data_IF_586528557228
#
_entry.id   IF_586528557228
#
_cell.length_a   1.000
_cell.length_b   1.000
_cell.length_c   1.000
_cell.angle_alpha   90.00
_cell.angle_beta   90.00
_cell.angle_gamma   90.00
#
_symmetry.space_group_name_H-M   'P 1'
#
loop_
_entity.id
_entity.type
_entity.pdbx_description
1 polymer ?
#
# COMPACT_ATOMS: atom_id res chain seq x y z
N UNK A 1 37.90 -45.85 5.54
CA UNK A 1 37.11 -46.51 4.52
C UNK A 1 36.11 -46.79 5.85
N UNK A 2 34.89 -46.30 5.29
CA UNK A 2 33.99 -45.33 4.83
C UNK A 2 32.68 -44.67 4.88
N UNK A 3 31.88 -43.81 5.51
CA UNK A 3 30.90 -43.21 5.78
C UNK A 3 30.65 -42.09 5.49
N UNK A 4 30.19 -42.04 4.03
CA UNK A 4 29.77 -41.01 3.13
C UNK A 4 28.39 -41.06 3.79
N UNK A 5 28.04 -39.94 4.31
CA UNK A 5 26.94 -38.70 3.58
C UNK A 5 25.49 -39.62 3.08
N UNK A 6 25.05 -40.04 4.08
CA UNK A 6 23.48 -40.09 3.81
C UNK A 6 22.99 -38.87 4.63
N UNK A 7 22.98 -37.84 3.98
CA UNK A 7 21.68 -36.67 4.32
C UNK A 7 21.78 -35.83 3.13
N UNK A 8 22.04 -35.85 1.98
CA UNK A 8 22.11 -34.64 1.00
C UNK A 8 21.46 -35.04 -0.23
N UNK A 9 20.07 -35.54 -0.01
CA UNK A 9 19.71 -35.72 -1.68
C UNK A 9 18.11 -35.82 -1.41
N UNK A 10 17.53 -35.54 -0.39
CA UNK A 10 16.07 -35.45 -0.05
C UNK A 10 15.33 -34.47 -0.30
N UNK A 11 16.32 -33.03 -0.66
CA UNK A 11 16.36 -31.82 -0.29
C UNK A 11 16.52 -30.82 -1.73
N UNK A 12 16.50 -31.30 -2.81
CA UNK A 12 16.62 -31.00 -4.61
C UNK A 12 15.70 -31.37 -5.22
N UNK A 13 14.28 -31.87 -4.66
CA UNK A 13 13.46 -32.47 -5.48
C UNK A 13 12.15 -31.57 -5.44
N UNK A 14 11.97 -31.10 -4.06
CA UNK A 14 10.76 -30.36 -3.11
C UNK A 14 11.45 -29.04 -3.65
N UNK A 15 12.79 -28.51 -3.31
CA UNK A 15 12.97 -26.82 -3.36
C UNK A 15 12.66 -26.42 -4.62
N UNK A 16 12.49 -26.68 -5.89
CA UNK A 16 11.75 -25.86 -7.17
C UNK A 16 10.05 -25.61 -6.60
N UNK A 17 9.90 -26.14 -6.16
CA UNK A 17 8.39 -26.28 -5.88
C UNK A 17 8.04 -25.43 -4.61
N UNK A 18 8.54 -25.86 -3.41
CA UNK A 18 8.42 -25.18 -1.86
C UNK A 18 9.33 -23.78 -2.17
N UNK A 19 10.40 -23.37 -3.22
CA UNK A 19 10.72 -21.76 -3.06
C UNK A 19 9.62 -21.33 -4.54
N UNK A 20 9.13 -21.72 -5.35
CA UNK A 20 8.07 -21.29 -6.16
C UNK A 20 7.17 -21.13 -5.37
N UNK A 21 6.67 -21.93 -4.49
CA UNK A 21 5.25 -21.58 -3.27
C UNK A 21 5.43 -20.09 -2.05
N UNK A 22 7.14 -20.52 -1.81
CA UNK A 22 7.59 -19.17 -0.70
C UNK A 22 7.56 -17.74 -1.71
N UNK A 23 7.93 -17.67 -3.08
CA UNK A 23 8.20 -16.65 -3.51
C UNK A 23 7.00 -16.18 -4.00
N UNK A 24 6.17 -16.96 -4.32
CA UNK A 24 4.81 -16.80 -4.94
C UNK A 24 3.81 -16.51 -3.84
N UNK A 25 3.91 -16.81 -2.26
CA UNK A 25 3.57 -16.36 -1.34
C UNK A 25 3.88 -14.91 -0.67
N UNK A 26 5.46 -15.34 -1.14
CA UNK A 26 5.92 -13.72 -0.20
C UNK A 26 5.29 -12.41 -1.42
N UNK A 27 5.61 -12.87 -2.36
CA UNK A 27 4.72 -11.71 -3.37
C UNK A 27 3.35 -11.72 -3.05
N UNK A 28 2.48 -12.44 -3.00
CA UNK A 28 0.96 -12.55 -2.23
C UNK A 28 1.24 -11.64 -1.07
N UNK A 29 1.64 -11.71 -0.06
CA UNK A 29 1.60 -10.90 1.20
C UNK A 29 2.20 -9.94 1.16
N UNK A 30 3.69 -9.45 0.59
CA UNK A 30 3.86 -8.42 -0.03
C UNK A 30 2.99 -7.54 -1.01
N UNK A 31 2.04 -7.73 -1.64
CA UNK A 31 1.01 -7.46 -2.76
C UNK A 31 0.22 -6.76 -1.56
N UNK A 32 -0.42 -7.42 -0.80
CA UNK A 32 -1.32 -7.02 0.47
C UNK A 32 -0.97 -6.15 1.16
N UNK A 33 0.58 -6.11 2.00
CA UNK A 33 1.05 -4.89 2.48
C UNK A 33 0.88 -3.50 1.71
N UNK A 34 1.45 -3.79 0.08
CA UNK A 34 1.53 -2.35 -0.36
C UNK A 34 0.22 -2.09 -0.57
N UNK A 35 -0.64 -2.98 -0.71
CA UNK A 35 -2.32 -2.50 -1.10
C UNK A 35 -2.56 -1.74 0.43
N UNK A 36 -2.56 -2.43 1.65
CA UNK A 36 -3.05 -1.56 2.57
C UNK A 36 -2.15 -0.58 3.09
N UNK A 37 -0.83 -0.48 2.79
CA UNK A 37 -0.08 0.73 2.91
C UNK A 37 -1.05 1.91 1.74
N UNK A 38 -1.35 1.94 0.11
CA UNK A 38 -1.50 2.36 -0.57
C UNK A 38 -3.11 2.70 0.00
N UNK A 39 -3.43 2.35 0.47
CA UNK A 39 -5.21 2.79 0.98
C UNK A 39 -5.22 3.40 2.28
N UNK A 40 -4.19 3.25 3.00
CA UNK A 40 -3.94 4.13 4.10
C UNK A 40 -2.98 5.78 3.49
N UNK A 41 -2.65 5.71 2.69
CA UNK A 41 -1.84 7.12 1.98
C UNK A 41 -3.22 7.42 2.14
N UNK A 42 -4.29 7.50 0.92
CA UNK A 42 -5.54 7.87 0.80
C UNK A 42 -6.30 8.07 2.00
N UNK A 43 -6.47 7.73 2.74
CA UNK A 43 -6.94 8.05 3.70
C UNK A 43 -6.42 9.18 4.28
N UNK A 44 -4.70 9.24 4.60
CA UNK A 44 -4.44 10.26 5.35
C UNK A 44 -4.18 11.39 4.48
N UNK A 45 -4.05 11.02 2.83
CA UNK A 45 -4.22 12.63 2.12
C UNK A 45 -5.85 13.43 1.94
N UNK A 46 -6.86 12.41 2.26
CA UNK A 46 -7.82 12.78 3.12
C UNK A 46 -8.18 13.86 3.82
N UNK A 47 -7.60 13.38 5.53
CA UNK A 47 -7.51 13.65 6.64
C UNK A 47 -6.10 14.76 7.08
N UNK A 48 -5.59 14.81 5.81
CA UNK A 48 -4.62 16.36 6.09
C UNK A 48 -5.09 17.79 5.93
N UNK A 49 -4.23 18.25 6.69
CA UNK A 49 -4.93 19.86 7.21
C UNK A 49 -4.96 20.76 5.80
N UNK A 50 -5.90 21.15 5.76
CA UNK A 50 -6.13 22.50 4.49
C UNK A 50 -5.92 23.43 4.95
N UNK A 51 -5.75 24.11 5.84
CA UNK A 51 -5.37 25.45 6.73
C UNK A 51 -4.54 24.96 7.91
N UNK A 52 -3.40 26.14 8.01
CA UNK A 52 -2.49 25.70 9.10
C UNK A 52 -2.00 27.53 9.50
N UNK A 53 -2.36 27.18 11.15
CA UNK A 53 -1.76 28.82 11.19
C UNK A 53 -1.16 29.32 10.99
N UNK A 54 -1.13 30.58 10.59
CA UNK A 54 0.57 31.32 10.09
C UNK A 54 1.37 31.39 11.86
N UNK A 55 0.82 31.46 12.63
CA UNK A 55 1.22 31.30 13.91
C UNK A 55 1.95 29.95 14.37
N UNK A 56 1.88 29.07 13.85
CA UNK A 56 2.52 27.96 13.99
C UNK A 56 3.88 27.51 13.13
N UNK A 57 3.68 28.66 12.15
CA UNK A 57 4.54 28.21 11.00
C UNK A 57 5.83 29.28 11.12
N UNK A 58 5.56 30.75 11.89
CA UNK A 58 6.15 31.92 11.95
C UNK A 58 6.28 32.43 11.10
N UNK A 59 7.03 33.54 11.32
CA UNK A 59 6.51 35.05 9.92
C UNK A 59 7.28 34.88 9.19
N UNK A 60 7.71 34.54 8.23
CA UNK A 60 8.68 33.79 7.05
C UNK A 60 8.16 33.97 5.48
N UNK A 61 8.31 34.89 4.68
CA UNK A 61 8.52 34.50 3.50
C UNK A 61 7.95 33.13 2.79
N UNK A 62 8.92 31.81 2.94
CA UNK A 62 8.82 30.82 2.93
C UNK A 62 7.13 30.51 4.04
N UNK A 63 6.79 30.72 4.33
CA UNK A 63 5.84 30.17 5.49
C UNK A 63 4.32 30.75 4.64
N UNK A 64 4.03 31.96 3.92
CA UNK A 64 3.39 32.45 3.22
C UNK A 64 3.34 31.17 1.83
N UNK A 65 4.34 31.37 1.26
CA UNK A 65 4.66 30.34 -0.15
C UNK A 65 3.79 28.69 0.39
N UNK A 66 4.31 28.58 1.40
CA UNK A 66 3.99 27.24 1.99
C UNK A 66 2.05 27.44 2.14
N UNK A 67 1.75 28.32 2.90
CA UNK A 67 0.49 28.44 3.01
C UNK A 67 -0.79 28.63 1.39
N UNK A 68 -0.02 29.09 0.58
CA UNK A 68 -0.30 29.18 -0.82
C UNK A 68 -0.26 28.53 -1.46
N UNK A 69 0.56 26.92 -1.49
CA UNK A 69 1.04 26.02 -1.65
C UNK A 69 -0.20 24.65 -1.41
N UNK A 70 -0.53 24.87 -0.05
CA UNK A 70 -0.68 23.94 0.58
C UNK A 70 -2.18 23.11 0.38
N UNK A 71 -3.02 23.85 -0.13
CA UNK A 71 -4.42 23.34 -1.05
C UNK A 71 -4.20 22.72 -1.98
N UNK A 72 -3.46 23.47 -3.48
CA UNK A 72 -2.75 22.40 -4.64
C UNK A 72 -2.12 21.42 -4.05
N UNK A 73 -1.29 20.93 -3.27
CA UNK A 73 -0.14 20.05 -3.07
C UNK A 73 -1.06 19.28 -1.77
N UNK A 74 -1.81 19.30 -1.25
CA UNK A 74 -2.93 18.49 -0.94
C UNK A 74 -3.43 17.73 -1.92
N UNK A 75 -4.17 18.78 -2.90
CA UNK A 75 -5.00 17.87 -4.07
C UNK A 75 -3.79 16.99 -4.83
N UNK A 76 -2.74 17.24 -4.88
CA UNK A 76 -1.64 16.56 -5.89
C UNK A 76 -1.52 15.33 -4.96
N UNK A 77 -1.41 15.71 -3.83
CA UNK A 77 -0.96 13.85 -3.01
C UNK A 77 -2.35 13.29 -3.30
N UNK A 78 -3.23 13.45 -3.10
CA UNK A 78 -4.80 13.14 -2.94
C UNK A 78 -4.75 12.20 -4.52
N UNK A 79 -4.49 12.89 -5.15
CA UNK A 79 -4.48 12.59 -6.59
C UNK A 79 -3.43 11.37 -7.18
N UNK A 80 -2.27 11.42 -6.56
CA UNK A 80 -1.39 10.76 -6.87
C UNK A 80 -1.13 9.07 -5.61
N UNK A 81 -2.15 9.45 -4.19
CA UNK A 81 -2.06 8.49 -3.26
C UNK A 81 -3.06 7.27 -4.26
N UNK A 82 -4.39 7.98 -4.89
CA UNK A 82 -5.36 7.73 -5.29
C UNK A 82 -5.18 6.58 -6.48
N UNK A 83 -4.47 7.08 -7.12
CA UNK A 83 -3.83 6.00 -8.31
C UNK A 83 -2.85 4.95 -7.53
N UNK A 84 -1.88 5.41 -7.26
CA UNK A 84 -1.28 4.17 -6.25
C UNK A 84 -2.29 3.43 -5.57
N UNK A 85 -3.13 3.78 -4.82
CA UNK A 85 -4.03 2.89 -4.79
C UNK A 85 -4.91 1.95 -5.53
N UNK A 86 -5.46 2.64 -6.75
CA UNK A 86 -5.86 2.11 -7.36
C UNK A 86 -4.82 0.67 -8.22
N UNK A 87 -3.57 1.08 -8.74
CA UNK A 87 -2.43 0.17 -9.09
C UNK A 87 -2.29 -0.66 -7.92
N UNK A 88 -1.80 -0.81 -7.08
CA UNK A 88 -1.67 -1.53 -5.72
C UNK A 88 -3.19 -2.85 -5.79
N UNK A 89 -4.57 -2.36 -6.22
CA UNK A 89 -5.57 -3.34 -5.97
C UNK A 89 -5.32 -3.71 -7.61
N UNK A 90 -5.26 -3.31 -8.31
CA UNK A 90 -5.12 -4.46 -9.43
C UNK A 90 -3.79 -5.26 -9.48
N UNK A 91 -2.85 -4.93 -8.86
CA UNK A 91 -1.65 -6.16 -8.81
C UNK A 91 -1.91 -6.89 -7.65
N UNK A 92 -2.90 -6.43 -6.73
CA UNK A 92 -3.35 -7.60 -5.80
C UNK A 92 -4.51 -8.48 -6.04
N UNK A 93 -5.02 -8.00 -7.34
CA UNK A 93 -6.22 -9.04 -7.86
C UNK A 93 -6.03 -10.23 -8.99
N UNK A 94 -4.54 -9.94 -9.58
CA UNK A 94 -3.87 -11.15 -9.66
C UNK A 94 -4.10 -12.72 -8.84
N UNK A 95 -4.08 -12.23 -7.65
CA UNK A 95 -3.95 -13.00 -6.19
C UNK A 95 -5.48 -13.03 -5.46
N UNK A 96 -5.91 -12.17 -5.21
CA UNK A 96 -7.11 -12.01 -4.48
C UNK A 96 -7.95 -10.53 -5.10
N UNK A 97 -9.57 -11.20 -4.92
CA UNK A 97 -10.02 -10.18 -5.82
C UNK A 97 -11.03 -9.34 -4.47
N UNK A 98 -10.70 -8.23 -4.54
CA UNK A 98 -10.54 -7.11 -3.76
C UNK A 98 -12.38 -6.67 -4.26
N UNK A 99 -13.13 -5.46 -3.16
CA UNK A 99 -14.79 -5.76 -3.08
C UNK A 99 -13.97 -3.80 -3.17
N UNK A 100 -14.63 -3.33 -4.27
CA UNK A 100 -14.56 -2.36 -3.70
C UNK A 100 -15.27 -1.25 -5.56
N UNK A 101 -15.33 -0.23 -5.35
CA UNK A 101 -16.00 0.45 -6.66
C UNK A 101 -14.80 1.19 -7.63
N UNK A 102 -14.80 0.31 -8.66
CA UNK A 102 -13.94 0.94 -9.82
C UNK A 102 -13.93 2.22 -10.20
N UNK A 103 -15.24 2.43 -10.20
CA UNK A 103 -15.71 3.35 -10.94
C UNK A 103 -15.66 4.84 -10.71
N UNK A 104 -15.89 4.66 -9.62
CA UNK A 104 -15.54 5.97 -8.32
C UNK A 104 -14.32 6.37 -8.09
N UNK A 105 -13.90 7.54 -8.69
CA UNK A 105 -12.48 8.51 -8.45
C UNK A 105 -12.81 8.18 -6.89
N UNK A 106 -13.36 8.86 -6.09
CA UNK A 106 -13.16 9.28 -4.75
C UNK A 106 -14.05 8.28 -4.20
N UNK A 107 -13.74 7.32 -2.82
CA UNK A 107 -13.97 6.55 -1.95
C UNK A 107 -14.10 7.50 -0.68
N UNK A 108 -15.05 7.16 0.30
CA UNK A 108 -15.43 7.87 1.12
C UNK A 108 -14.32 6.88 2.48
N UNK A 109 -13.80 7.65 3.31
CA UNK A 109 -12.91 7.67 4.60
C UNK A 109 -13.30 6.57 5.60
N UNK A 110 -15.03 6.09 5.31
CA UNK A 110 -15.40 4.91 5.82
C UNK A 110 -15.57 4.02 5.29
N UNK A 111 -15.85 4.23 3.67
CA UNK A 111 -14.96 2.98 2.59
C UNK A 111 -13.77 2.57 2.86
N UNK A 112 -12.75 3.81 2.95
CA UNK A 112 -11.46 3.46 2.65
C UNK A 112 -10.99 2.26 4.07
N UNK A 113 -11.70 2.76 5.37
CA UNK A 113 -11.43 1.86 6.44
C UNK A 113 -11.74 0.86 6.70
N UNK A 114 -13.04 0.41 5.76
CA UNK A 114 -13.51 -1.12 5.85
C UNK A 114 -13.20 -1.33 4.48
N UNK A 115 -12.51 -1.30 3.86
CA UNK A 115 -11.39 -1.78 2.84
C UNK A 115 -10.06 -2.23 3.17
N UNK A 116 -9.72 -1.51 4.09
CA UNK A 116 -8.52 -1.64 5.20
C UNK A 116 -8.47 -2.81 6.04
N UNK A 117 -9.59 -3.43 6.62
CA UNK A 117 -10.06 -4.30 7.39
C UNK A 117 -10.37 -5.48 6.43
N UNK A 118 -10.95 -5.23 5.13
CA UNK A 118 -11.17 -6.38 4.38
C UNK A 118 -9.98 -6.99 4.22
N UNK A 119 -8.53 -5.92 3.68
CA UNK A 119 -7.34 -6.43 3.04
C UNK A 119 -7.17 -7.29 4.46
N UNK A 120 -6.64 -6.95 5.70
CA UNK A 120 -5.98 -7.11 6.73
C UNK A 120 -6.44 -8.34 7.04
N UNK A 121 -8.21 -9.06 6.94
CA UNK A 121 -8.52 -9.94 7.33
C UNK A 121 -8.13 -11.43 5.88
N UNK A 122 -7.99 -10.50 5.13
CA UNK A 122 -7.95 -11.33 3.88
C UNK A 122 -6.31 -11.84 3.76
N UNK A 123 -5.32 -11.22 4.40
CA UNK A 123 -3.76 -11.24 4.32
C UNK A 123 -3.73 -12.52 5.69
#
# INVERSE_FOLDING_TARGET
>A
MGAALVGGLSGGLLAPWAKARFDRHHDRHQAFDRTIAAVNAVLYAYAAPTEVSRAELGNSSYAQDFLDQLRPRRMERFIDATLAMRQAIAELEAHHKVVWDPDRFQLAPEELARLIEQLKRAR
#
